data_IF_490738259441
#
_entry.id   IF_490738259441
#
_cell.length_a   1.000
_cell.length_b   1.000
_cell.length_c   1.000
_cell.angle_alpha   90.00
_cell.angle_beta   90.00
_cell.angle_gamma   90.00
#
_symmetry.space_group_name_H-M   'P 1'
#
loop_
_entity.id
_entity.type
_entity.pdbx_description
1 polymer ?
#
# COMPACT_ATOMS: atom_id res chain seq x y z
N UNK A 1 39.60 7.42 3.96
CA UNK A 1 38.79 8.52 4.27
C UNK A 1 37.94 8.05 3.11
N UNK A 2 36.29 8.48 3.59
CA UNK A 2 35.54 8.76 2.84
C UNK A 2 34.77 7.46 2.18
N UNK A 3 34.06 6.97 2.35
CA UNK A 3 32.76 6.56 1.87
C UNK A 3 32.32 7.21 1.45
N UNK A 4 31.79 7.53 -0.04
CA UNK A 4 30.87 7.98 -0.43
C UNK A 4 29.21 7.52 -0.42
N UNK A 5 28.71 7.73 0.80
CA UNK A 5 27.15 7.21 0.78
C UNK A 5 26.76 8.27 -0.69
N UNK A 6 25.69 7.14 -1.08
CA UNK A 6 24.39 7.63 -2.32
C UNK A 6 23.88 7.97 -1.18
N UNK A 7 23.34 9.28 -0.76
CA UNK A 7 22.22 9.41 -0.51
C UNK A 7 20.85 9.57 -1.57
N UNK A 8 19.88 8.56 -1.34
CA UNK A 8 19.23 7.95 -2.12
C UNK A 8 17.84 9.98 -1.22
N UNK A 9 17.79 10.63 -2.39
CA UNK A 9 17.36 11.78 -1.82
C UNK A 9 15.51 11.12 -2.28
N UNK A 10 14.83 11.43 -1.65
CA UNK A 10 13.70 10.99 -1.23
C UNK A 10 12.71 11.99 -2.43
N UNK A 11 12.38 12.24 -3.23
CA UNK A 11 11.19 12.67 -4.08
C UNK A 11 9.39 12.32 -3.82
N UNK A 12 8.83 13.51 -3.18
CA UNK A 12 7.34 13.21 -3.26
C UNK A 12 6.96 13.06 -4.63
N UNK A 13 5.96 12.39 -4.88
CA UNK A 13 5.68 12.23 -5.96
C UNK A 13 3.96 11.66 -5.88
N UNK A 14 3.01 12.26 -7.38
CA UNK A 14 1.78 12.00 -6.84
C UNK A 14 1.63 10.74 -8.25
N UNK A 15 0.40 10.20 -7.80
CA UNK A 15 0.39 9.64 -8.92
C UNK A 15 -1.51 9.39 -9.06
N UNK A 16 -1.64 9.36 -9.93
CA UNK A 16 -3.59 9.23 -10.43
C UNK A 16 -3.70 8.23 -10.62
N UNK A 17 -4.67 7.62 -9.61
CA UNK A 17 -4.98 6.00 -9.25
C UNK A 17 -6.19 5.80 -10.42
N UNK A 18 -7.22 6.83 -10.31
CA UNK A 18 -8.65 7.17 -11.62
C UNK A 18 -8.69 7.95 -12.14
N UNK A 19 -8.88 8.22 -13.20
CA UNK A 19 -9.99 9.08 -13.77
C UNK A 19 -10.70 8.77 -14.22
N UNK A 20 -11.78 9.94 -14.25
CA UNK A 20 -13.20 9.86 -14.98
C UNK A 20 -13.87 11.59 -14.96
N UNK A 21 -14.06 11.92 -16.15
CA UNK A 21 -14.87 12.55 -16.98
C UNK A 21 -16.20 12.81 -17.08
N UNK A 22 -16.97 13.47 -17.32
CA UNK A 22 -18.47 13.59 -17.45
C UNK A 22 -18.33 13.43 -19.38
N UNK A 23 -19.43 12.51 -19.83
CA UNK A 23 -19.50 12.12 -21.04
C UNK A 23 -19.90 13.40 -22.13
N UNK A 24 -19.79 14.55 -21.92
CA UNK A 24 -20.25 15.25 -22.73
C UNK A 24 -19.79 16.72 -22.68
N UNK A 25 -19.56 17.87 -23.26
CA UNK A 25 -18.93 18.96 -23.02
C UNK A 25 -20.60 20.06 -22.82
N UNK A 26 -20.61 21.22 -21.90
CA UNK A 26 -21.59 21.35 -21.66
C UNK A 26 -20.75 23.62 -21.46
N UNK A 27 -22.10 23.83 -21.50
CA UNK A 27 -22.15 25.67 -21.29
C UNK A 27 -22.97 26.06 -20.30
N UNK A 28 -22.39 26.52 -19.03
CA UNK A 28 -23.41 27.44 -17.73
C UNK A 28 -23.27 28.61 -17.67
N UNK A 29 -24.15 28.91 -17.85
CA UNK A 29 -24.71 30.91 -17.56
C UNK A 29 -24.50 31.81 -16.09
N UNK A 30 -24.22 32.55 -16.26
CA UNK A 30 -23.95 33.53 -15.45
C UNK A 30 -25.04 33.10 -13.91
N UNK A 31 -24.41 32.72 -12.58
CA UNK A 31 -25.26 32.50 -11.74
C UNK A 31 -26.40 31.24 -12.19
N UNK A 32 -25.95 30.53 -12.95
CA UNK A 32 -26.54 28.47 -12.94
C UNK A 32 -25.78 27.98 -12.43
N UNK A 33 -26.45 26.92 -11.53
CA UNK A 33 -25.99 26.26 -11.12
C UNK A 33 -26.06 24.70 -11.79
N UNK A 34 -25.35 23.72 -11.92
CA UNK A 34 -25.21 22.46 -12.20
C UNK A 34 -24.72 21.48 -11.06
N UNK A 35 -25.49 20.67 -10.90
CA UNK A 35 -24.98 19.10 -10.23
C UNK A 35 -25.36 18.30 -10.67
N UNK A 36 -23.69 17.30 -10.87
CA UNK A 36 -23.56 15.74 -11.76
C UNK A 36 -23.18 14.87 -10.39
N UNK A 37 -24.37 14.12 -10.20
CA UNK A 37 -24.08 12.74 -9.37
C UNK A 37 -23.38 11.67 -10.10
N UNK A 38 -21.97 11.45 -9.23
CA UNK A 38 -21.25 10.62 -10.19
C UNK A 38 -21.03 9.18 -9.35
N UNK A 39 -20.73 8.30 -9.78
CA UNK A 39 -20.72 6.85 -8.58
C UNK A 39 -19.21 6.63 -9.18
N UNK A 40 -17.78 6.58 -8.39
CA UNK A 40 -16.31 5.77 -8.77
C UNK A 40 -16.21 4.73 -8.08
N UNK A 41 -15.02 3.88 -8.72
CA UNK A 41 -15.05 2.40 -8.22
C UNK A 41 -13.67 3.02 -7.53
N UNK A 42 -13.61 2.46 -6.61
CA UNK A 42 -12.13 2.70 -5.44
C UNK A 42 -10.75 1.29 -5.72
N UNK A 43 -10.20 1.69 -6.86
CA UNK A 43 -8.65 0.67 -7.24
C UNK A 43 -8.13 -0.22 -6.32
N UNK A 44 -8.24 -1.11 -6.55
CA UNK A 44 -8.15 -2.08 -5.30
C UNK A 44 -6.47 -2.10 -4.54
N UNK A 45 -5.98 -1.35 -5.10
CA UNK A 45 -4.60 -1.00 -4.76
C UNK A 45 -4.27 0.70 -4.04
N UNK A 46 -5.44 0.75 -4.34
CA UNK A 46 -5.52 2.36 -3.74
C UNK A 46 -5.04 1.96 -2.40
N UNK A 47 -3.54 3.01 -1.72
CA UNK A 47 -3.07 2.91 -0.44
C UNK A 47 -4.23 2.53 0.76
N UNK A 48 -3.71 2.32 1.56
CA UNK A 48 -4.37 2.66 3.02
C UNK A 48 -3.96 3.61 3.50
N UNK A 49 -4.61 4.65 4.20
CA UNK A 49 -4.25 5.57 5.25
C UNK A 49 -3.59 5.25 6.02
N UNK A 50 -2.36 4.80 6.20
CA UNK A 50 -1.67 4.72 7.18
C UNK A 50 -0.62 5.36 7.24
N UNK A 51 0.39 6.28 8.19
CA UNK A 51 1.33 6.57 7.63
C UNK A 51 1.54 8.02 7.03
N UNK A 52 2.78 7.81 6.17
CA UNK A 52 2.64 9.27 5.41
C UNK A 52 1.64 8.98 3.87
N UNK A 53 0.79 7.67 3.66
CA UNK A 53 0.02 7.23 2.51
C UNK A 53 -1.13 8.91 2.70
N UNK A 54 -1.31 9.59 1.35
CA UNK A 54 -2.02 10.04 1.14
C UNK A 54 -3.03 10.37 -0.05
N UNK A 55 -4.20 9.73 -0.07
CA UNK A 55 -5.15 9.55 -1.55
C UNK A 55 -6.48 10.90 -0.87
N UNK A 56 -6.64 11.52 -1.80
CA UNK A 56 -7.80 12.52 -2.52
C UNK A 56 -8.44 12.45 -3.86
N UNK A 57 -9.71 12.98 -4.05
CA UNK A 57 -10.81 13.18 -4.78
C UNK A 57 -9.94 14.61 -5.10
N UNK A 58 -9.58 14.88 -6.62
CA UNK A 58 -9.41 15.57 -6.97
C UNK A 58 -10.27 16.35 -8.42
N UNK A 59 -11.43 17.24 -7.98
CA UNK A 59 -12.12 17.88 -8.66
C UNK A 59 -11.66 18.36 -9.35
N UNK A 60 -11.90 19.25 -11.36
CA UNK A 60 -11.38 20.02 -11.97
C UNK A 60 -12.62 20.31 -13.15
N UNK A 61 -12.37 21.54 -13.36
CA UNK A 61 -13.38 22.23 -14.73
C UNK A 61 -12.77 22.36 -15.95
N UNK A 62 -11.96 21.39 -16.97
CA UNK A 62 -11.80 22.66 -17.78
C UNK A 62 -12.59 23.68 -18.53
N UNK A 63 -12.41 24.83 -18.93
CA UNK A 63 -12.83 25.92 -18.47
C UNK A 63 -12.20 26.80 -19.95
N UNK A 64 -13.04 26.77 -21.48
CA UNK A 64 -12.08 27.50 -22.29
C UNK A 64 -11.23 28.89 -22.24
N UNK A 65 -10.32 29.42 -22.00
CA UNK A 65 -9.64 30.64 -21.54
C UNK A 65 -9.83 31.07 -20.62
N UNK A 66 -10.27 30.53 -19.52
CA UNK A 66 -9.80 30.81 -18.24
C UNK A 66 -9.17 30.15 -17.27
N UNK A 67 -8.75 30.14 -15.99
CA UNK A 67 -8.07 29.48 -15.05
C UNK A 67 -9.28 28.17 -14.81
N UNK A 68 -8.57 27.03 -14.89
CA UNK A 68 -9.68 25.91 -14.32
C UNK A 68 -9.48 26.23 -12.72
N UNK A 69 -10.96 25.92 -12.11
CA UNK A 69 -11.04 25.81 -10.69
C UNK A 69 -10.49 24.21 -10.72
N UNK A 70 -9.93 24.51 -9.37
CA UNK A 70 -9.70 22.52 -8.93
C UNK A 70 -9.90 22.78 -7.33
N UNK A 71 -10.81 21.70 -6.93
CA UNK A 71 -10.82 21.39 -5.60
C UNK A 71 -10.11 20.00 -4.80
N UNK A 72 -9.94 19.74 -4.03
CA UNK A 72 -9.24 18.41 -3.56
C UNK A 72 -10.31 18.13 -2.15
N UNK A 73 -10.55 17.00 -2.15
CA UNK A 73 -11.25 16.50 -0.90
C UNK A 73 -10.21 15.65 -0.44
N UNK A 74 -9.72 15.08 0.79
CA UNK A 74 -8.89 14.12 1.32
C UNK A 74 -9.61 13.09 1.50
N UNK A 75 -9.51 11.47 1.36
CA UNK A 75 -9.83 10.51 1.57
C UNK A 75 -9.47 9.62 2.68
N UNK A 76 -10.16 8.94 3.15
CA UNK A 76 -9.71 8.14 4.61
C UNK A 76 -9.83 6.50 4.11
N UNK A 77 -8.84 5.94 3.54
CA UNK A 77 -9.01 4.38 2.88
C UNK A 77 -8.72 3.46 3.79
N UNK A 78 -9.30 2.37 3.79
CA UNK A 78 -9.31 1.67 5.37
C UNK A 78 -9.01 0.29 4.10
N UNK A 79 -8.28 -0.84 5.36
CA UNK A 79 -7.67 -1.67 4.63
C UNK A 79 -9.04 -2.73 4.54
N UNK A 80 -8.87 -3.34 3.59
CA UNK A 80 -10.57 -4.53 2.85
C UNK A 80 -10.62 -5.40 3.88
N UNK A 81 -11.28 -6.36 4.02
CA UNK A 81 -11.10 -7.83 5.33
C UNK A 81 -10.12 -8.50 5.38
N UNK A 82 -9.77 -8.54 3.97
CA UNK A 82 -8.92 -9.56 4.19
C UNK A 82 -7.51 -8.58 4.89
N UNK A 83 -6.62 -7.66 4.25
CA UNK A 83 -5.76 -7.33 4.83
C UNK A 83 -6.13 -6.46 5.90
N UNK A 84 -6.95 -6.49 6.71
CA UNK A 84 -7.73 -5.83 8.09
C UNK A 84 -7.47 -7.24 8.78
N UNK A 85 -7.62 -8.66 8.61
CA UNK A 85 -7.20 -9.55 9.55
C UNK A 85 -5.92 -9.93 8.98
N UNK A 86 -5.39 -9.66 7.63
CA UNK A 86 -3.58 -10.03 8.30
C UNK A 86 -3.43 -8.75 9.43
N UNK A 87 -3.38 -7.42 9.48
CA UNK A 87 -2.75 -6.73 10.54
C UNK A 87 -3.29 -6.86 11.69
N UNK A 88 -4.23 -7.43 12.19
CA UNK A 88 -5.06 -7.54 13.06
C UNK A 88 -4.28 -8.88 14.30
N UNK A 89 -4.08 -9.67 12.90
CA UNK A 89 -3.33 -10.87 13.47
C UNK A 89 -1.83 -11.02 13.93
N UNK A 90 -1.27 -9.70 13.05
CA UNK A 90 0.49 -9.35 13.37
C UNK A 90 0.02 -8.33 14.74
N UNK A 91 -0.92 -7.45 14.82
CA UNK A 91 -0.70 -6.89 16.00
C UNK A 91 -0.96 -7.82 17.34
N UNK A 92 -1.97 -9.16 17.07
CA UNK A 92 -2.72 -10.36 18.29
C UNK A 92 -1.42 -10.85 18.32
N UNK A 93 -0.27 -10.88 18.09
CA UNK A 93 1.01 -11.36 17.84
C UNK A 93 2.14 -10.42 18.53
N UNK A 94 1.88 -9.25 18.41
CA UNK A 94 2.70 -8.47 19.70
C UNK A 94 3.28 -7.37 18.61
N UNK A 95 3.22 -7.13 17.36
CA UNK A 95 3.93 -6.69 16.06
C UNK A 95 3.11 -5.25 16.27
N UNK A 96 4.08 -3.94 15.79
CA UNK A 96 3.45 -3.08 15.51
C UNK A 96 3.76 -2.30 14.87
N UNK A 97 3.15 -1.32 13.93
CA UNK A 97 3.57 -0.61 12.54
C UNK A 97 4.39 0.27 12.90
N UNK A 98 5.83 0.46 12.66
CA UNK A 98 7.06 0.93 12.53
C UNK A 98 6.83 2.14 11.39
N UNK A 99 6.36 1.76 10.42
CA UNK A 99 6.37 2.60 9.15
C UNK A 99 5.39 1.69 7.68
N UNK A 100 4.60 2.96 7.20
CA UNK A 100 4.36 2.75 5.65
C UNK A 100 4.36 3.33 4.88
N UNK A 101 5.37 2.97 3.88
CA UNK A 101 5.58 4.00 3.01
C UNK A 101 4.86 3.49 1.13
N UNK A 102 4.96 3.82 0.81
CA UNK A 102 4.67 3.79 -1.10
C UNK A 102 6.03 3.87 -1.35
N UNK A 103 6.64 2.92 -2.31
CA UNK A 103 7.60 3.17 -2.68
C UNK A 103 7.84 2.68 -4.00
N UNK A 104 8.68 3.21 -5.04
CA UNK A 104 8.96 3.13 -6.52
C UNK A 104 8.96 1.53 -6.68
N UNK A 105 8.40 0.54 -7.72
CA UNK A 105 8.71 -0.25 -8.16
C UNK A 105 8.50 -0.76 -9.58
N UNK A 106 8.84 -1.71 -10.14
CA UNK A 106 8.62 -2.12 -11.18
C UNK A 106 8.27 -3.67 -11.36
N UNK A 107 7.34 -3.67 -12.01
CA UNK A 107 6.47 -5.26 -12.90
C UNK A 107 5.59 -5.43 -12.14
N UNK A 108 4.69 -4.00 -11.09
CA UNK A 108 3.51 -4.29 -10.86
C UNK A 108 2.51 -3.50 -11.62
N UNK A 109 1.37 -3.64 -11.05
CA UNK A 109 0.14 -3.00 -12.31
C UNK A 109 0.35 -1.02 -11.88
N UNK A 110 0.75 -0.43 -10.52
CA UNK A 110 0.75 0.12 -10.07
C UNK A 110 2.59 0.72 -10.31
N UNK A 111 3.19 1.87 -10.39
CA UNK A 111 4.79 2.26 -10.59
C UNK A 111 5.35 2.25 -9.08
N UNK A 112 4.57 2.19 -8.08
CA UNK A 112 4.47 1.63 -6.57
C UNK A 112 4.05 0.76 -5.94
N UNK A 113 4.69 0.04 -4.68
CA UNK A 113 3.72 -0.47 -3.55
C UNK A 113 3.42 0.01 -2.05
N UNK A 114 2.82 -0.42 -1.47
CA UNK A 114 2.33 -0.03 0.09
C UNK A 114 3.01 -1.12 0.33
N UNK A 115 4.28 -0.70 1.28
CA UNK A 115 5.15 -1.39 2.01
C UNK A 115 4.76 -1.09 3.47
N UNK A 116 4.86 -2.09 4.18
CA UNK A 116 4.32 -2.09 6.01
C UNK A 116 5.27 -2.67 6.52
N UNK A 117 5.95 -2.13 7.32
CA UNK A 117 7.29 -2.62 8.33
C UNK A 117 7.01 -2.44 9.88
N UNK A 118 6.83 -3.83 10.33
CA UNK A 118 6.32 -4.21 11.65
C UNK A 118 7.40 -4.36 12.20
N UNK A 119 7.73 -4.09 13.81
CA UNK A 119 8.40 -4.61 14.86
C UNK A 119 7.92 -5.17 16.02
N UNK A 120 8.03 -6.54 16.18
CA UNK A 120 7.88 -7.23 17.29
C UNK A 120 7.93 -6.47 18.35
N UNK A 121 7.12 -6.12 19.20
CA UNK A 121 7.09 -5.65 20.98
C UNK A 121 6.86 -6.21 21.75
N UNK A 122 6.50 -7.35 21.62
CA UNK A 122 5.87 -8.34 22.79
C UNK A 122 5.61 -9.77 21.98
N UNK A 123 5.03 -10.82 22.76
CA UNK A 123 4.48 -12.35 22.09
C UNK A 123 5.46 -12.67 21.31
N UNK A 124 5.53 -13.95 20.33
CA UNK A 124 6.43 -15.07 19.88
C UNK A 124 7.76 -14.62 19.41
N UNK A 125 7.45 -13.33 18.84
CA UNK A 125 8.55 -13.10 17.56
C UNK A 125 9.56 -11.88 18.10
N UNK A 126 9.26 -11.51 19.48
CA UNK A 126 9.66 -10.69 20.35
C UNK A 126 11.43 -11.11 20.78
N UNK A 127 12.50 -10.39 20.00
CA UNK A 127 13.72 -11.22 20.32
C UNK A 127 13.97 -11.83 19.20
N UNK A 128 13.71 -12.50 18.48
CA UNK A 128 13.76 -13.35 17.44
C UNK A 128 13.52 -12.76 16.34
N UNK A 129 13.10 -12.24 16.05
CA UNK A 129 12.88 -10.59 14.98
C UNK A 129 13.47 -9.75 15.17
N UNK A 130 13.58 -9.14 14.14
CA UNK A 130 14.33 -7.58 14.41
C UNK A 130 12.92 -6.66 13.68
N UNK A 131 12.72 -7.28 12.27
CA UNK A 131 11.35 -6.55 11.42
C UNK A 131 10.41 -7.38 10.54
N UNK A 132 9.40 -7.44 10.64
CA UNK A 132 9.01 -7.91 9.75
C UNK A 132 8.26 -6.72 8.29
N UNK A 133 8.93 -6.70 6.94
CA UNK A 133 8.31 -6.01 6.20
C UNK A 133 7.47 -6.86 5.10
N UNK A 134 6.26 -6.13 4.77
CA UNK A 134 5.28 -6.65 3.81
C UNK A 134 4.76 -5.37 2.93
N UNK A 135 4.07 -6.50 1.66
CA UNK A 135 3.86 -5.48 0.64
C UNK A 135 2.41 -6.53 -0.01
N UNK A 136 1.10 -6.00 0.07
CA UNK A 136 0.06 -6.43 -0.37
C UNK A 136 -0.35 -6.41 -1.56
N UNK A 137 -1.09 -6.66 -2.25
CA UNK A 137 -1.56 -6.88 -3.39
C UNK A 137 -2.85 -7.67 -3.93
N UNK A 138 -3.77 -6.52 -3.89
CA UNK A 138 -5.46 -6.98 -3.97
C UNK A 138 -5.69 -7.40 -5.70
N UNK A 139 -6.53 -8.44 -6.13
CA UNK A 139 -6.90 -8.65 -7.03
C UNK A 139 -8.32 -8.36 -6.53
N UNK A 140 -9.32 -9.04 -7.62
CA UNK A 140 -11.10 -9.17 -7.50
C UNK A 140 -10.79 -10.35 -6.64
N UNK A 141 -9.93 -11.74 -7.29
CA UNK A 141 -9.71 -13.06 -6.55
C UNK A 141 -8.74 -13.34 -5.62
N UNK A 142 -8.28 -12.69 -5.29
CA UNK A 142 -7.13 -12.94 -4.27
C UNK A 142 -6.23 -11.94 -3.82
N UNK A 143 -5.78 -11.91 -2.58
CA UNK A 143 -5.13 -11.13 -1.99
C UNK A 143 -3.32 -11.75 -1.47
N UNK A 144 -2.74 -11.44 -2.78
CA UNK A 144 -1.06 -11.63 -2.74
C UNK A 144 -0.36 -11.22 -1.52
N UNK A 145 0.62 -11.43 -0.75
CA UNK A 145 1.18 -11.00 0.44
C UNK A 145 2.44 -12.18 0.23
N UNK A 146 3.53 -11.07 0.13
CA UNK A 146 5.06 -10.93 0.24
C UNK A 146 5.60 -10.71 1.54
N UNK A 147 6.47 -11.44 1.96
CA UNK A 147 7.62 -10.65 2.95
C UNK A 147 8.93 -11.06 3.27
N UNK A 148 9.41 -9.90 4.15
CA UNK A 148 10.61 -10.20 4.90
C UNK A 148 10.90 -10.29 5.67
N UNK A 149 12.12 -10.85 6.53
CA UNK A 149 12.13 -11.05 7.60
C UNK A 149 13.51 -10.70 8.19
N UNK A 150 13.84 -9.54 8.67
CA UNK A 150 15.05 -9.65 9.40
C UNK A 150 15.55 -10.46 10.74
N UNK A 151 16.96 -10.99 11.14
CA UNK A 151 16.93 -11.38 12.51
C UNK A 151 18.01 -11.20 12.81
N UNK A 152 18.83 -10.65 12.15
CA UNK A 152 20.55 -9.74 12.25
C UNK A 152 20.66 -8.32 11.57
N UNK A 153 21.93 -7.79 11.91
CA UNK A 153 22.07 -6.73 12.13
C UNK A 153 22.96 -6.43 10.82
N UNK A 154 22.95 -7.30 9.86
CA UNK A 154 23.89 -7.53 8.77
C UNK A 154 22.93 -6.94 7.21
N UNK A 155 21.55 -6.77 7.42
CA UNK A 155 20.84 -6.80 5.84
C UNK A 155 21.45 -5.53 5.59
N UNK A 156 21.98 -5.42 4.81
CA UNK A 156 21.89 -4.26 3.30
C UNK A 156 21.42 -4.70 2.82
N UNK A 157 20.12 -4.07 2.23
CA UNK A 157 18.31 -4.48 1.56
C UNK A 157 17.31 -4.99 2.40
N UNK A 158 16.51 -4.01 2.92
CA UNK A 158 14.99 -4.28 3.11
C UNK A 158 14.32 -5.08 2.05
N UNK A 159 12.76 -5.44 1.78
CA UNK A 159 12.55 -6.25 0.92
C UNK A 159 11.87 -5.03 -0.43
N UNK A 160 12.33 -4.45 -0.73
CA UNK A 160 12.49 -3.34 -1.67
C UNK A 160 13.79 -3.56 -2.35
N UNK A 161 14.80 -3.88 -1.67
CA UNK A 161 16.11 -4.16 -2.30
C UNK A 161 15.94 -5.51 -2.95
N UNK A 162 15.61 -6.60 -2.66
CA UNK A 162 15.08 -7.66 -2.68
C UNK A 162 14.21 -7.82 -4.25
N UNK A 163 13.03 -6.65 -4.11
CA UNK A 163 12.19 -6.55 -5.56
C UNK A 163 13.20 -5.88 -6.82
N UNK A 164 14.05 -4.69 -6.08
CA UNK A 164 14.37 -4.59 -7.67
C UNK A 164 15.47 -4.78 -8.34
N UNK A 165 16.36 -5.77 -6.96
CA UNK A 165 17.52 -6.44 -7.67
C UNK A 165 17.27 -7.74 -8.00
N UNK A 166 16.72 -8.89 -7.51
CA UNK A 166 16.40 -10.11 -8.09
C UNK A 166 15.10 -10.25 -8.58
N UNK A 167 14.45 -9.52 -8.60
CA UNK A 167 12.91 -9.75 -9.01
C UNK A 167 12.04 -10.32 -8.40
N UNK A 168 12.72 -11.06 -7.53
CA UNK A 168 12.02 -12.17 -6.41
C UNK A 168 11.92 -12.01 -5.36
N UNK A 169 10.79 -11.92 -4.33
CA UNK A 169 10.14 -12.27 -2.98
C UNK A 169 10.15 -13.50 -2.60
N UNK A 170 11.47 -13.85 -1.61
CA UNK A 170 11.42 -15.63 -1.18
C UNK A 170 10.44 -15.73 -0.47
N UNK A 171 9.16 -15.16 -0.19
CA UNK A 171 8.08 -15.57 1.10
C UNK A 171 6.66 -14.96 -0.38
N UNK A 172 5.85 -15.64 -0.86
CA UNK A 172 5.30 -15.72 -1.05
C UNK A 172 3.74 -16.15 -0.53
N UNK A 173 2.47 -15.34 0.00
CA UNK A 173 1.68 -16.15 0.14
C UNK A 173 0.57 -15.73 -0.71
N UNK A 174 -0.71 -16.65 -1.40
CA UNK A 174 -1.70 -16.02 -2.18
C UNK A 174 -2.77 -16.57 -1.04
N UNK A 175 -3.61 -15.80 -0.75
CA UNK A 175 -5.30 -15.75 0.09
C UNK A 175 -6.30 -15.65 -0.85
N UNK A 176 -7.18 -16.87 -1.63
CA UNK A 176 -8.46 -16.51 -1.92
C UNK A 176 -8.99 -15.20 -1.30
N UNK A 177 -9.89 -14.57 -2.48
CA UNK A 177 -10.96 -13.39 -1.70
C UNK A 177 -12.27 -14.26 -1.10
N UNK A 178 -12.08 -15.54 -1.63
CA UNK A 178 -13.21 -16.11 -0.45
C UNK A 178 -13.06 -16.94 0.48
N UNK A 179 -11.80 -16.83 0.71
CA UNK A 179 -11.34 -17.18 2.92
C UNK A 179 -12.01 -15.95 3.13
N UNK A 180 -12.49 -16.78 4.60
CA UNK A 180 -13.06 -16.21 5.13
C UNK A 180 -12.21 -15.37 6.25
N UNK A 181 -12.30 -13.89 6.80
CA UNK A 181 -11.48 -13.10 7.45
C UNK A 181 -10.75 -13.94 9.03
N UNK A 182 -11.83 -14.29 9.38
CA UNK A 182 -10.91 -14.72 10.91
C UNK A 182 -10.18 -16.20 10.08
N UNK A 183 -9.94 -16.73 9.53
CA UNK A 183 -9.13 -17.93 8.84
C UNK A 183 -7.73 -17.54 8.49
N UNK A 184 -7.92 -15.46 8.02
CA UNK A 184 -6.57 -15.05 7.51
C UNK A 184 -5.53 -15.13 8.26
N UNK A 185 -5.72 -14.56 9.35
CA UNK A 185 -4.53 -14.53 10.47
C UNK A 185 -3.67 -15.83 10.80
N UNK A 186 -4.58 -16.90 10.87
CA UNK A 186 -3.77 -18.37 10.89
C UNK A 186 -2.88 -18.34 9.78
N UNK A 187 -3.56 -18.51 8.67
CA UNK A 187 -2.84 -18.76 7.61
C UNK A 187 -1.94 -18.14 7.40
N UNK A 188 -1.73 -16.76 7.96
CA UNK A 188 -0.60 -15.79 7.69
C UNK A 188 0.59 -16.24 8.33
N UNK A 189 0.41 -16.75 9.66
CA UNK A 189 1.40 -16.91 11.65
C UNK A 189 1.87 -18.41 11.05
N UNK A 190 0.82 -19.08 10.45
CA UNK A 190 1.23 -20.29 10.06
C UNK A 190 2.32 -20.80 8.91
N UNK A 191 2.08 -20.08 7.93
CA UNK A 191 2.94 -19.56 6.78
C UNK A 191 4.42 -18.86 7.00
N UNK A 192 4.42 -18.16 7.87
CA UNK A 192 5.47 -17.49 8.04
C UNK A 192 6.56 -18.37 8.96
N UNK A 193 5.55 -18.98 10.04
CA UNK A 193 6.79 -19.72 11.16
C UNK A 193 7.12 -20.72 10.06
N UNK A 194 6.73 -21.50 9.15
CA UNK A 194 6.87 -22.68 8.32
C UNK A 194 8.31 -22.44 7.53
N UNK A 195 8.02 -20.99 6.94
CA UNK A 195 9.06 -20.77 5.88
C UNK A 195 10.46 -19.65 6.54
N UNK A 196 10.08 -19.30 8.16
CA UNK A 196 11.27 -19.03 9.01
C UNK A 196 11.64 -19.78 10.28
N UNK A 197 11.51 -20.80 9.81
CA UNK A 197 12.07 -22.16 10.63
C UNK A 197 13.49 -22.61 10.79
N UNK A 198 14.23 -21.85 10.97
CA UNK A 198 15.54 -22.34 10.68
C UNK A 198 16.28 -22.41 12.12
#
# INVERSE_FOLDING_TARGET
GAREGHSMRRVPQTHVLAKWSLPYAFTIHSGEERTFDVQLDVPWNTPVTIGDAKVWLETGLDVAAALDPTDKDILTVRPDPLMDAVLSAFEAQGLRIRQVECEEVKGFDLPFVQEFELVPTDGPYHGVWRELEFVAHRSEQELKLWFEVDRTRKGQGGMLASLLGSGKLKRELTIPATTKPDQVGELVLNYLDQTTAV
#
